data_IF_842027509058
#
_entry.id   IF_842027509058
#
_cell.length_a   1.000
_cell.length_b   1.000
_cell.length_c   1.000
_cell.angle_alpha   90.00
_cell.angle_beta   90.00
_cell.angle_gamma   90.00
#
_symmetry.space_group_name_H-M   'P 1'
#
loop_
_entity.id
_entity.type
_entity.pdbx_description
1 polymer ?
#
# COMPACT_ATOMS: atom_id res chain seq x y z
N UNK A 1 -21.94 -23.37 -8.70
CA UNK A 1 -21.28 -23.26 -8.10
C UNK A 1 -20.88 -23.29 -8.43
N UNK A 2 -20.40 -22.93 -8.25
CA UNK A 2 -19.52 -22.79 -7.65
C UNK A 2 -19.11 -22.87 -7.41
N UNK A 3 -18.87 -22.61 -6.62
CA UNK A 3 -18.67 -22.14 -6.08
C UNK A 3 -17.87 -22.75 -5.22
N UNK A 4 -17.86 -23.06 -5.16
CA UNK A 4 -16.87 -23.50 -4.52
C UNK A 4 -16.21 -23.62 -4.45
N UNK A 5 -15.72 -23.56 -5.02
CA UNK A 5 -14.63 -23.27 -5.03
C UNK A 5 -13.98 -22.56 -5.10
N UNK A 6 -14.27 -21.93 -4.98
CA UNK A 6 -13.67 -21.53 -5.05
C UNK A 6 -13.15 -20.92 -4.09
N UNK A 7 -13.31 -21.36 -2.75
CA UNK A 7 -12.53 -21.05 -2.05
C UNK A 7 -11.22 -20.88 -1.84
N UNK A 8 -10.59 -21.78 -1.70
CA UNK A 8 -9.19 -22.21 -1.66
C UNK A 8 -9.05 -22.01 -3.20
N UNK A 9 -9.01 -21.53 -3.91
CA UNK A 9 -8.38 -21.24 -4.93
C UNK A 9 -8.78 -20.18 -5.66
N UNK A 10 -8.14 -19.26 -6.03
CA UNK A 10 -8.40 -17.70 -6.51
C UNK A 10 -8.13 -18.03 -8.10
N UNK A 11 -8.63 -17.06 -8.88
CA UNK A 11 -8.80 -17.11 -10.33
C UNK A 11 -6.95 -16.25 -10.39
N UNK A 12 -6.90 -16.32 -11.24
CA UNK A 12 -5.64 -15.68 -11.90
C UNK A 12 -6.17 -14.65 -11.88
N UNK A 13 -7.40 -14.04 -12.30
CA UNK A 13 -7.43 -12.95 -12.71
C UNK A 13 -7.67 -11.63 -11.29
N UNK A 14 -8.15 -13.11 -9.96
CA UNK A 14 -8.55 -12.46 -8.52
C UNK A 14 -7.04 -11.84 -8.57
N UNK A 15 -5.80 -12.70 -9.08
CA UNK A 15 -4.65 -12.41 -8.10
C UNK A 15 -3.56 -11.22 -8.71
N UNK A 16 -4.31 -11.52 -10.27
CA UNK A 16 -3.67 -10.23 -10.87
C UNK A 16 -4.41 -9.02 -10.02
N UNK A 17 -5.42 -8.53 -10.07
CA UNK A 17 -6.29 -7.35 -9.65
C UNK A 17 -5.85 -7.02 -8.05
N UNK A 18 -4.96 -8.07 -7.48
CA UNK A 18 -4.77 -7.96 -6.08
C UNK A 18 -3.72 -7.21 -6.39
N UNK A 19 -2.19 -7.65 -7.36
CA UNK A 19 -1.06 -7.09 -7.49
C UNK A 19 -1.44 -5.70 -8.12
N UNK A 20 -2.02 -5.97 -8.91
CA UNK A 20 -2.31 -4.44 -9.86
C UNK A 20 -2.73 -3.14 -8.72
N UNK A 21 -3.83 -3.86 -7.58
CA UNK A 21 -4.06 -2.56 -6.78
C UNK A 21 -3.10 -2.52 -5.47
N UNK A 22 -1.59 -3.39 -5.34
CA UNK A 22 -0.91 -3.02 -4.84
C UNK A 22 -0.09 -1.92 -5.48
N UNK A 23 0.28 -2.15 -6.75
CA UNK A 23 0.75 -1.22 -7.52
C UNK A 23 0.61 0.00 -7.61
N UNK A 24 -0.67 0.41 -7.69
CA UNK A 24 -1.53 1.54 -7.71
C UNK A 24 -1.22 2.00 -6.40
N UNK A 25 -1.29 1.55 -5.35
CA UNK A 25 -1.31 2.16 -4.21
C UNK A 25 0.12 2.44 -3.58
N UNK A 26 1.13 1.66 -4.32
CA UNK A 26 2.30 2.24 -3.78
C UNK A 26 2.68 3.42 -4.68
N UNK A 27 2.14 3.29 -5.46
CA UNK A 27 2.26 4.66 -6.75
C UNK A 27 1.50 5.71 -5.60
N UNK A 28 0.26 5.64 -4.97
CA UNK A 28 -0.35 6.37 -4.81
C UNK A 28 0.74 7.42 -3.36
N UNK A 29 1.20 6.24 -2.53
CA UNK A 29 1.90 6.96 -1.95
C UNK A 29 2.71 7.62 -2.03
N UNK A 30 3.67 7.04 -3.14
CA UNK A 30 4.61 7.59 -3.78
C UNK A 30 4.42 9.30 -3.69
N UNK A 31 3.51 9.62 -4.17
CA UNK A 31 2.79 10.78 -4.77
C UNK A 31 2.86 11.56 -3.73
N UNK A 32 2.11 10.86 -2.51
CA UNK A 32 1.80 11.27 -0.91
C UNK A 32 2.88 12.08 -0.55
N UNK A 33 3.79 11.14 -0.59
CA UNK A 33 5.36 11.24 0.19
C UNK A 33 5.81 12.80 -0.48
N UNK A 34 5.85 12.62 -2.50
CA UNK A 34 6.67 13.93 -2.47
C UNK A 34 6.06 15.37 -2.45
N UNK A 35 4.66 14.82 -2.35
CA UNK A 35 4.06 16.40 -1.56
C UNK A 35 4.31 16.85 -0.25
N UNK A 36 5.22 16.13 0.62
CA UNK A 36 6.03 16.85 1.44
C UNK A 36 7.30 17.66 1.49
N UNK A 37 7.84 17.57 0.15
CA UNK A 37 8.91 17.78 0.00
C UNK A 37 8.58 19.56 -0.17
N UNK A 38 7.41 20.11 -1.02
CA UNK A 38 6.82 21.48 -0.73
C UNK A 38 6.52 22.22 -0.17
N UNK A 39 5.60 21.49 0.82
CA UNK A 39 4.53 21.93 1.67
C UNK A 39 5.11 22.35 2.98
N UNK A 40 4.93 23.98 3.44
CA UNK A 40 5.29 24.64 4.32
C UNK A 40 4.06 24.71 5.43
N UNK A 41 2.40 24.69 4.85
CA UNK A 41 1.69 25.43 5.10
C UNK A 41 1.19 24.01 6.54
N UNK A 42 1.01 24.53 7.95
CA UNK A 42 0.49 23.00 8.28
C UNK A 42 -0.54 22.65 8.03
N UNK A 43 -1.44 23.14 7.71
CA UNK A 43 -2.92 22.07 7.35
C UNK A 43 -2.49 21.46 6.37
N UNK A 44 -1.68 21.79 5.23
CA UNK A 44 -1.19 21.02 4.23
C UNK A 44 -0.48 19.62 4.92
N UNK A 45 0.10 19.83 5.55
CA UNK A 45 1.33 19.30 6.36
C UNK A 45 0.37 17.93 7.18
N UNK A 46 -0.55 18.26 7.51
CA UNK A 46 -1.45 17.41 8.10
C UNK A 46 -2.37 16.48 7.11
N UNK A 47 -2.94 17.22 6.33
CA UNK A 47 -3.58 16.95 5.18
C UNK A 47 -2.57 15.32 4.60
N UNK A 48 -1.33 15.69 4.39
CA UNK A 48 -0.67 14.65 3.72
C UNK A 48 0.05 13.44 4.77
N UNK A 49 -0.34 13.90 6.46
CA UNK A 49 -0.06 13.15 6.90
C UNK A 49 -1.30 11.43 7.00
N UNK A 50 -3.01 12.76 6.83
CA UNK A 50 -3.32 11.63 6.90
C UNK A 50 -3.67 11.02 5.76
N UNK A 51 -3.24 11.67 4.35
CA UNK A 51 -3.13 10.87 3.34
C UNK A 51 -2.09 9.23 3.27
N UNK A 52 -0.76 9.94 3.54
CA UNK A 52 0.16 8.89 3.88
C UNK A 52 -0.46 7.29 4.87
N UNK A 53 -1.44 7.88 5.96
CA UNK A 53 -1.95 6.94 7.13
C UNK A 53 -2.98 6.03 6.34
N UNK A 54 -4.00 6.73 5.52
CA UNK A 54 -4.54 6.02 4.90
C UNK A 54 -4.18 5.23 3.66
N UNK A 55 -3.27 5.52 3.43
CA UNK A 55 -2.69 4.92 2.32
C UNK A 55 -2.40 3.80 2.68
N UNK A 56 -1.28 3.62 3.73
CA UNK A 56 -0.49 2.57 4.68
C UNK A 56 -1.48 1.56 5.32
N UNK A 57 -3.05 1.80 5.44
CA UNK A 57 -4.08 1.25 5.78
C UNK A 57 -4.28 0.10 4.76
N UNK A 58 -4.36 1.01 3.44
CA UNK A 58 -5.04 -0.21 2.40
C UNK A 58 -4.18 -0.68 2.03
N UNK A 59 -2.53 -0.56 2.43
CA UNK A 59 -1.52 -1.29 1.58
C UNK A 59 -1.34 -2.21 2.45
N UNK A 60 -1.55 -2.36 3.62
CA UNK A 60 -1.52 -3.44 4.83
C UNK A 60 -2.73 -4.32 3.97
N UNK A 61 -3.85 -3.84 4.39
CA UNK A 61 -5.08 -4.76 4.29
C UNK A 61 -4.71 -5.31 2.74
N UNK A 62 -3.99 -4.59 1.37
CA UNK A 62 -3.64 -5.34 -0.12
C UNK A 62 -2.71 -6.52 0.59
N UNK A 63 -1.83 -5.97 1.20
CA UNK A 63 -0.85 -7.12 1.55
C UNK A 63 -1.42 -8.54 2.26
N UNK A 64 -1.98 -8.44 3.17
CA UNK A 64 -2.64 -9.22 3.99
C UNK A 64 -3.09 -9.87 3.30
N UNK A 65 -4.22 -9.50 2.38
CA UNK A 65 -5.06 -10.50 0.93
C UNK A 65 -4.22 -11.31 0.25
N UNK A 66 -3.05 -10.60 -0.36
CA UNK A 66 -2.06 -10.87 -1.15
C UNK A 66 -1.02 -12.11 -0.60
N UNK A 67 -1.01 -12.36 0.50
CA UNK A 67 -0.23 -13.22 1.60
C UNK A 67 -1.22 -14.28 1.46
N UNK A 68 -2.75 -14.51 1.77
CA UNK A 68 -3.50 -15.37 1.62
C UNK A 68 -3.57 -16.07 0.07
N UNK A 69 -3.70 -15.64 -0.76
CA UNK A 69 -3.44 -15.88 -1.81
C UNK A 69 -2.13 -16.38 -2.65
N UNK A 70 -1.23 -15.65 -1.66
CA UNK A 70 -0.04 -16.47 -1.94
C UNK A 70 1.07 -15.51 -3.41
N UNK A 71 0.27 -14.50 -3.01
CA UNK A 71 0.76 -13.59 -4.82
C UNK A 71 1.86 -12.38 -3.76
N UNK A 72 2.55 -12.55 -3.15
CA UNK A 72 3.42 -11.16 -2.63
C UNK A 72 4.02 -10.91 -3.85
N UNK A 73 4.16 -9.12 -3.82
CA UNK A 73 5.31 -8.72 -4.43
C UNK A 73 6.81 -9.11 -4.08
N UNK A 74 7.21 -8.78 -4.97
CA UNK A 74 9.05 -9.34 -4.87
C UNK A 74 9.54 -8.13 -4.15
N UNK A 75 9.41 -6.98 -4.57
CA UNK A 75 9.99 -5.99 -3.80
C UNK A 75 9.38 -5.40 -2.94
N UNK A 76 8.65 -6.32 -2.06
CA UNK A 76 7.77 -5.44 -0.94
C UNK A 76 8.45 -5.23 0.43
N UNK A 77 9.47 -6.45 0.96
CA UNK A 77 9.86 -6.58 1.78
C UNK A 77 11.38 -5.36 1.42
N UNK A 78 11.65 -4.91 0.57
CA UNK A 78 12.41 -3.75 0.15
C UNK A 78 11.72 -2.58 0.86
N UNK A 79 10.39 -2.22 0.36
CA UNK A 79 10.39 -1.18 -0.04
C UNK A 79 9.92 -0.75 1.43
N UNK A 80 9.32 -1.44 2.02
CA UNK A 80 8.74 -1.33 3.55
C UNK A 80 9.90 -0.70 4.10
N UNK A 81 11.52 -1.54 4.38
CA UNK A 81 12.06 -1.08 5.60
C UNK A 81 12.56 0.24 5.22
N UNK A 82 12.90 0.54 3.60
CA UNK A 82 13.34 2.03 3.34
C UNK A 82 12.70 2.81 3.09
N UNK A 83 11.18 2.89 2.66
CA UNK A 83 10.47 3.94 2.36
C UNK A 83 9.98 4.22 2.99
N UNK A 84 8.65 3.19 3.48
CA UNK A 84 7.62 3.81 4.03
C UNK A 84 8.26 4.23 5.97
N UNK A 85 9.25 3.48 6.43
CA UNK A 85 9.15 3.76 7.73
C UNK A 85 9.92 4.54 7.98
N UNK A 86 10.68 4.74 7.43
CA UNK A 86 11.92 6.12 7.19
C UNK A 86 11.04 7.61 7.13
N UNK A 87 10.04 7.96 5.86
CA UNK A 87 8.59 8.74 6.16
C UNK A 87 8.27 8.81 7.12
N UNK A 88 7.73 7.89 7.63
CA UNK A 88 6.36 8.21 8.85
C UNK A 88 7.40 8.49 9.93
N UNK A 89 8.69 7.91 10.07
CA UNK A 89 9.35 8.39 11.69
C UNK A 89 9.75 9.72 11.34
N UNK A 90 10.06 10.17 10.20
CA UNK A 90 10.40 11.53 9.82
C UNK A 90 9.48 12.76 10.55
N UNK A 91 8.29 11.96 9.86
CA UNK A 91 6.72 12.72 9.71
C UNK A 91 6.66 13.27 11.32
N UNK A 92 6.16 12.06 12.35
CA UNK A 92 5.73 11.91 13.06
C UNK A 92 6.68 12.09 15.07
N UNK A 93 8.04 11.98 14.14
CA UNK A 93 8.68 12.07 15.01
C UNK A 93 9.39 13.93 15.24
#
# INVERSE_FOLDING_TARGET
MKTHFSQSSYTKTEKNNILDDIAKTKYALEIAYSGFDYVTDPDLIDSYIYQVNAILKRYKYLMEQAAKLDVLPEEEELYQKTSVSSIIHKVFI
#
